data_IF_796866642757
#
_entry.id   IF_796866642757
#
_cell.length_a   1.000
_cell.length_b   1.000
_cell.length_c   1.000
_cell.angle_alpha   90.00
_cell.angle_beta   90.00
_cell.angle_gamma   90.00
#
_symmetry.space_group_name_H-M   'P 1'
#
loop_
_entity.id
_entity.type
_entity.pdbx_description
1 polymer ?
#
# COMPACT_ATOMS: atom_id res chain seq x y z
N UNK A 1 21.41 -6.73 10.57
CA UNK A 1 20.29 -6.41 10.14
C UNK A 1 19.55 -5.26 10.75
N UNK A 2 19.41 -4.22 9.92
CA UNK A 2 19.01 -3.15 10.88
C UNK A 2 17.49 -3.16 10.43
N UNK A 3 16.83 -2.80 10.84
CA UNK A 3 15.04 -2.61 10.88
C UNK A 3 14.38 -1.54 11.73
N UNK A 4 13.27 -1.01 11.22
CA UNK A 4 12.66 -0.09 11.95
C UNK A 4 11.32 0.04 12.31
N UNK A 5 11.10 0.41 13.60
CA UNK A 5 9.31 0.03 14.15
C UNK A 5 8.82 1.34 14.01
N UNK A 6 7.47 1.40 13.91
CA UNK A 6 6.44 2.52 14.05
C UNK A 6 5.19 2.12 14.55
N UNK A 7 4.80 2.79 15.24
CA UNK A 7 3.78 2.79 16.65
C UNK A 7 2.61 2.24 15.87
N UNK A 8 2.19 1.78 14.81
CA UNK A 8 1.16 1.47 14.25
C UNK A 8 1.43 -0.07 13.85
N UNK A 9 2.14 -0.82 14.41
CA UNK A 9 3.07 -2.10 14.24
C UNK A 9 3.24 -2.13 12.58
N UNK A 10 4.35 -1.23 12.53
CA UNK A 10 4.93 -2.02 10.88
C UNK A 10 6.31 -1.88 11.20
N UNK A 11 6.83 -2.88 10.43
CA UNK A 11 8.75 -2.80 10.99
C UNK A 11 9.16 -2.59 9.26
N UNK A 12 10.35 -2.12 9.61
CA UNK A 12 10.85 -2.32 7.85
C UNK A 12 12.26 -2.89 8.29
N UNK A 13 12.64 -3.92 7.60
CA UNK A 13 14.09 -4.71 7.24
C UNK A 13 14.45 -4.34 6.21
N UNK A 14 15.42 -3.27 6.11
CA UNK A 14 15.61 -2.61 4.64
C UNK A 14 16.76 -3.30 4.13
N UNK A 15 17.63 -4.21 4.94
CA UNK A 15 18.28 -5.03 3.85
C UNK A 15 17.90 -5.74 3.09
N UNK A 16 16.59 -6.66 3.71
CA UNK A 16 15.89 -8.08 3.05
C UNK A 16 14.80 -7.11 1.98
N UNK A 17 14.56 -6.21 2.34
CA UNK A 17 13.72 -5.15 1.50
C UNK A 17 12.22 -5.94 2.02
N UNK A 18 11.89 -6.07 3.23
CA UNK A 18 10.88 -6.83 4.15
C UNK A 18 10.23 -5.86 4.67
N UNK A 19 8.60 -5.50 4.91
CA UNK A 19 7.99 -4.65 5.49
C UNK A 19 6.80 -5.26 6.08
N UNK A 20 6.60 -5.09 7.33
CA UNK A 20 5.93 -6.03 8.17
C UNK A 20 4.77 -5.22 8.67
N UNK A 21 3.70 -5.26 8.68
CA UNK A 21 2.67 -4.66 9.01
C UNK A 21 1.11 -5.59 9.48
N UNK A 22 0.35 -4.68 10.77
CA UNK A 22 -0.46 -5.24 10.94
C UNK A 22 -1.48 -5.26 9.63
N UNK A 23 -2.22 -4.15 9.50
CA UNK A 23 -3.09 -3.99 8.19
C UNK A 23 -2.41 -3.66 7.05
N UNK A 24 -2.47 -4.41 6.55
CA UNK A 24 -2.13 -4.73 4.98
C UNK A 24 -2.60 -3.97 4.17
N UNK A 25 -3.65 -2.81 4.43
CA UNK A 25 -3.34 -1.57 3.47
C UNK A 25 -2.14 -0.86 3.68
N UNK A 26 -1.72 -0.95 4.51
CA UNK A 26 -0.60 -0.23 4.65
C UNK A 26 0.91 -0.59 3.70
N UNK A 27 0.70 -1.76 2.91
CA UNK A 27 1.50 -2.53 1.42
C UNK A 27 1.02 -1.34 0.79
N UNK A 28 0.38 -0.61 0.43
CA UNK A 28 0.40 0.61 -0.31
C UNK A 28 1.32 1.79 -0.31
N UNK A 29 1.47 2.36 1.33
CA UNK A 29 2.45 2.87 1.41
C UNK A 29 3.86 2.67 1.25
N UNK A 30 4.49 0.87 2.01
CA UNK A 30 5.42 0.55 1.60
C UNK A 30 5.78 0.34 0.19
N UNK A 31 4.82 0.21 -0.64
CA UNK A 31 5.27 0.33 -2.06
C UNK A 31 5.58 1.84 -2.90
N UNK A 32 5.49 2.43 -2.30
CA UNK A 32 5.58 3.97 -2.69
C UNK A 32 7.02 4.40 -2.17
N UNK A 33 7.41 3.97 -0.56
CA UNK A 33 8.64 4.03 0.23
C UNK A 33 9.66 2.88 -0.48
N UNK A 34 9.57 1.49 -1.30
CA UNK A 34 10.26 0.68 -1.80
C UNK A 34 10.87 1.51 -3.36
N UNK A 35 9.85 2.80 -3.80
CA UNK A 35 10.37 3.03 -5.34
C UNK A 35 11.04 4.36 -5.05
N UNK A 36 10.40 4.57 -4.03
CA UNK A 36 11.65 6.31 -3.99
C UNK A 36 13.02 5.58 -3.15
N UNK A 37 12.80 4.27 -2.23
CA UNK A 37 14.32 3.88 -2.57
C UNK A 37 15.31 3.46 -3.40
N UNK A 38 14.33 3.06 -4.79
CA UNK A 38 14.93 2.63 -6.01
C UNK A 38 14.60 0.99 -5.62
N UNK A 39 13.94 0.92 -5.10
CA UNK A 39 13.90 -0.94 -4.18
C UNK A 39 13.33 -1.84 -5.95
N UNK A 40 11.90 -0.65 -5.90
CA UNK A 40 11.40 -1.11 -7.00
C UNK A 40 11.07 0.02 -8.36
N UNK A 41 10.59 -0.42 -9.41
CA UNK A 41 10.52 0.79 -10.89
C UNK A 41 8.87 0.79 -10.54
N UNK A 42 8.64 2.20 -10.86
CA UNK A 42 7.64 2.54 -11.28
C UNK A 42 6.26 1.08 -12.04
N UNK A 43 5.48 0.91 -12.09
CA UNK A 43 4.34 0.10 -12.83
C UNK A 43 4.58 -1.53 -12.53
N UNK A 44 5.42 -2.04 -11.39
CA UNK A 44 5.60 -2.85 -10.83
C UNK A 44 4.35 -4.16 -10.82
N UNK A 45 4.53 -5.21 -10.32
CA UNK A 45 3.70 -6.36 -10.89
C UNK A 45 3.56 -6.99 -9.04
N UNK A 46 2.65 -6.89 -8.83
CA UNK A 46 2.16 -7.41 -7.39
C UNK A 46 1.76 -8.85 -7.46
N UNK A 47 2.14 -9.85 -6.72
CA UNK A 47 2.09 -11.09 -6.16
C UNK A 47 1.01 -11.07 -5.25
N UNK A 48 0.19 -11.20 -5.29
CA UNK A 48 -1.54 -10.54 -3.76
C UNK A 48 -1.73 -12.40 -3.86
N UNK A 49 -1.08 -13.20 -2.97
CA UNK A 49 -1.55 -14.00 -2.12
C UNK A 49 -2.41 -13.75 -0.80
N UNK A 50 -3.73 -14.14 -0.21
CA UNK A 50 -4.78 -13.54 0.04
C UNK A 50 -6.30 -13.97 -0.07
N UNK A 51 -6.96 -14.49 0.70
CA UNK A 51 -8.17 -14.63 0.47
C UNK A 51 -9.04 -13.87 -0.43
N UNK A 52 -9.10 -12.67 -0.25
CA UNK A 52 -9.24 -11.11 -0.51
C UNK A 52 -8.69 -10.95 -1.99
N UNK A 53 -9.30 -10.33 -2.65
CA UNK A 53 -8.54 -9.53 -4.16
C UNK A 53 -8.30 -7.86 -3.38
N UNK A 54 -8.91 -7.68 -2.47
CA UNK A 54 -8.89 -6.07 -2.19
C UNK A 54 -8.26 -4.97 -3.08
N UNK A 55 -9.54 -5.12 -4.00
CA UNK A 55 -9.56 -4.25 -5.40
C UNK A 55 -10.55 -3.20 -4.86
N UNK A 56 -11.09 -3.05 -4.41
CA UNK A 56 -12.41 -2.13 -4.29
C UNK A 56 -11.93 -0.77 -4.97
N UNK A 57 -12.54 -0.63 -6.14
CA UNK A 57 -12.50 0.49 -7.22
C UNK A 57 -12.64 1.93 -6.50
N UNK A 58 -12.93 2.09 -5.12
CA UNK A 58 -13.03 3.29 -4.71
C UNK A 58 -11.86 3.90 -4.22
N UNK A 59 -10.97 2.84 -4.15
CA UNK A 59 -9.21 2.94 -3.95
C UNK A 59 -8.60 4.02 -4.88
N UNK A 60 -9.36 4.06 -5.73
CA UNK A 60 -8.67 5.21 -6.60
C UNK A 60 -9.21 6.49 -6.45
N UNK A 61 -9.98 6.42 -5.76
CA UNK A 61 -11.10 7.93 -5.47
C UNK A 61 -10.52 8.54 -4.12
N UNK A 62 -9.37 8.31 -3.64
CA UNK A 62 -9.24 8.95 -2.29
C UNK A 62 -9.06 9.73 -2.62
N UNK A 63 -8.93 11.10 -1.85
CA UNK A 63 -8.59 12.45 -2.09
C UNK A 63 -7.00 12.66 -1.56
N UNK A 64 -6.88 13.53 -2.77
CA UNK A 64 -5.25 13.66 -2.57
C UNK A 64 -4.49 12.42 -2.77
N UNK A 65 -4.82 11.78 -3.39
CA UNK A 65 -4.13 10.26 -3.64
C UNK A 65 -2.98 10.75 -4.57
N UNK A 66 -3.05 11.17 -5.55
CA UNK A 66 -1.75 11.50 -6.33
C UNK A 66 -0.79 12.69 -6.16
N UNK A 67 -1.75 13.41 -5.37
CA UNK A 67 -0.54 14.89 -5.20
C UNK A 67 0.39 14.15 -3.67
N UNK A 68 -0.02 13.53 -2.85
CA UNK A 68 0.53 13.16 -1.64
C UNK A 68 1.96 12.34 -1.99
N UNK A 69 3.23 12.98 -1.16
CA UNK A 69 4.22 12.48 -1.61
C UNK A 69 5.01 12.38 0.50
N UNK A 70 5.75 11.24 0.41
CA UNK A 70 6.44 11.30 1.54
C UNK A 70 5.46 10.31 2.48
N UNK A 71 6.28 9.67 3.78
CA UNK A 71 5.68 8.67 4.65
C UNK A 71 4.29 9.44 5.08
N UNK A 72 4.72 11.24 5.66
CA UNK A 72 3.74 11.56 6.26
C UNK A 72 2.24 11.51 5.88
N UNK A 73 2.30 12.16 4.29
CA UNK A 73 1.48 12.44 3.58
C UNK A 73 0.84 11.01 2.97
N UNK A 74 1.74 10.11 2.60
CA UNK A 74 0.88 8.85 2.57
C UNK A 74 0.39 7.95 3.63
N UNK A 75 0.66 8.27 4.27
CA UNK A 75 0.38 7.79 5.68
C UNK A 75 -1.10 8.08 5.88
N UNK A 76 -1.32 9.53 5.96
CA UNK A 76 -2.84 10.46 6.52
C UNK A 76 -4.02 9.54 4.78
N UNK A 77 -3.47 9.23 4.47
CA UNK A 77 -4.21 8.47 3.62
C UNK A 77 -5.02 7.15 3.95
N UNK A 78 -4.32 6.71 4.69
CA UNK A 78 -4.59 5.44 4.86
C UNK A 78 -5.76 5.75 6.45
N UNK A 79 -6.06 7.08 6.74
CA UNK A 79 -6.81 6.85 7.92
C UNK A 79 -8.16 7.29 7.82
N UNK A 80 -8.81 7.02 8.19
CA UNK A 80 -10.54 8.02 8.33
C UNK A 80 -10.50 9.18 8.62
N UNK A 81 -11.29 9.47 7.49
CA UNK A 81 -11.15 10.97 7.36
C UNK A 81 -12.60 11.49 7.87
N UNK A 82 -13.00 12.55 8.49
CA UNK A 82 -13.94 13.56 8.91
C UNK A 82 -14.63 13.76 7.93
N UNK A 83 -16.14 13.15 7.77
CA UNK A 83 -16.72 13.69 6.60
C UNK A 83 -17.46 12.46 5.85
N UNK A 84 -17.02 11.91 5.77
CA UNK A 84 -17.57 10.32 4.63
C UNK A 84 -16.56 10.47 3.98
N UNK A 85 -15.06 10.56 4.06
CA UNK A 85 -14.03 10.95 2.41
C UNK A 85 -13.30 9.54 2.63
N UNK A 86 -13.46 8.92 1.30
CA UNK A 86 -12.76 7.35 1.44
C UNK A 86 -11.12 7.14 1.50
N UNK A 87 -10.78 6.34 2.60
CA UNK A 87 -9.21 6.38 3.03
C UNK A 87 -9.01 5.30 2.10
N UNK A 88 -7.69 4.79 1.91
CA UNK A 88 -6.64 3.87 1.65
C UNK A 88 -6.73 2.34 2.81
N UNK A 89 -8.21 1.76 2.43
CA UNK A 89 -8.86 0.80 3.78
C UNK A 89 -8.01 -0.86 3.21
N UNK A 90 -8.50 -1.30 3.87
CA UNK A 90 -7.71 -2.64 3.80
C UNK A 90 -8.59 -3.71 2.85
N UNK A 91 -9.21 -2.86 1.91
CA UNK A 91 -10.19 -3.46 0.69
C UNK A 91 -10.60 -2.91 -0.59
N UNK A 92 -9.17 -1.70 -0.60
CA UNK A 92 -9.37 -0.75 -1.56
C UNK A 92 -7.80 -0.60 -1.82
N UNK A 93 -6.87 -1.19 -1.17
CA UNK A 93 -5.41 -0.47 -1.29
C UNK A 93 -4.81 -0.91 -2.55
N UNK A 94 -4.88 -1.99 -3.13
CA UNK A 94 -4.79 -2.01 -4.58
C UNK A 94 -4.95 -1.49 -5.76
N UNK A 95 -6.31 -0.83 -5.80
CA UNK A 95 -6.55 0.75 -6.44
C UNK A 95 -5.58 1.67 -6.32
N UNK A 96 -5.68 1.85 -5.04
CA UNK A 96 -5.10 3.08 -4.92
C UNK A 96 -3.87 2.85 -5.68
N UNK A 97 -3.01 2.08 -5.27
CA UNK A 97 -1.74 1.50 -6.24
C UNK A 97 -1.69 1.62 -7.71
N UNK A 98 -2.85 0.98 -7.99
CA UNK A 98 -3.07 1.43 -9.73
C UNK A 98 -3.43 2.63 -10.08
N UNK A 99 -3.75 3.51 -9.25
CA UNK A 99 -3.69 4.66 -9.39
C UNK A 99 -2.55 5.81 -9.14
N UNK A 100 -1.65 5.03 -8.54
CA UNK A 100 -0.53 5.80 -8.34
C UNK A 100 0.97 5.54 -8.83
N UNK A 101 0.24 4.68 -9.89
CA UNK A 101 1.30 3.86 -10.62
C UNK A 101 2.54 3.00 -9.94
N UNK A 102 2.41 2.66 -8.91
CA UNK A 102 3.10 1.72 -8.07
C UNK A 102 3.32 0.78 -8.69
N UNK A 103 1.76 0.10 -9.11
CA UNK A 103 1.92 -1.30 -9.68
C UNK A 103 0.88 -0.87 -10.56
N UNK A 104 1.16 -2.20 -11.68
CA UNK A 104 0.09 -2.35 -13.34
C UNK A 104 -0.39 -3.25 -13.79
N UNK A 105 -0.07 -4.79 -12.77
CA UNK A 105 -0.38 -5.95 -12.82
C UNK A 105 -0.74 -6.66 -11.66
N UNK A 106 -1.87 -7.23 -12.08
CA UNK A 106 -1.58 -8.19 -10.18
C UNK A 106 -1.65 -9.30 -10.42
N UNK A 107 -0.98 -10.46 -10.15
CA UNK A 107 -1.25 -11.88 -10.00
C UNK A 107 -1.69 -12.41 -8.73
N UNK A 108 -3.02 -12.50 -8.42
CA UNK A 108 -3.73 -12.73 -7.66
C UNK A 108 -3.65 -14.29 -6.77
N UNK A 109 -3.60 -14.34 -5.94
CA UNK A 109 -3.13 -16.59 -5.78
C UNK A 109 -3.79 -16.07 -4.86
N UNK A 110 -5.38 -17.23 -4.65
CA UNK A 110 -6.56 -17.26 -3.30
C UNK A 110 -5.93 -19.15 -2.62
N UNK A 111 -5.64 -19.23 -1.64
CA UNK A 111 -5.24 -20.25 -0.52
C UNK A 111 -6.97 -21.21 -1.23
N UNK A 112 -7.86 -20.15 -1.41
CA UNK A 112 -8.87 -21.17 -1.03
C UNK A 112 -9.72 -21.64 -2.78
N UNK A 113 -9.96 -22.74 -2.66
CA UNK A 113 -10.42 -23.03 -4.46
C UNK A 113 -12.15 -22.80 -3.97
#
# INVERSE_FOLDING_TARGET
MSWRHNENWKLVFPEQKIFLMKHHNWAFVAWDLARDQGWIRDNATLFHVDQHLDAVIDGAKVPNLLQATGLKELSSLTKSQIGNETCVGIDNFIWAGFARETIQSIIYISPED
#
